data_IF_297247101169
#
_entry.id   IF_297247101169
#
_cell.length_a   1.000
_cell.length_b   1.000
_cell.length_c   1.000
_cell.angle_alpha   90.00
_cell.angle_beta   90.00
_cell.angle_gamma   90.00
#
_symmetry.space_group_name_H-M   'P 1'
#
loop_
_entity.id
_entity.type
_entity.pdbx_description
1 polymer ?
#
# COMPACT_ATOMS: atom_id res chain seq x y z
N UNK A 1 -3.75 2.90 -14.40
CA UNK A 1 -4.09 3.14 -13.39
C UNK A 1 -3.36 4.63 -12.93
N UNK A 2 -2.65 5.37 -13.84
CA UNK A 2 -2.13 6.70 -13.42
C UNK A 2 -3.27 7.86 -13.40
N UNK A 3 -4.48 7.72 -14.38
CA UNK A 3 -5.39 8.56 -14.29
C UNK A 3 -6.50 8.62 -13.53
N UNK A 4 -6.86 7.34 -12.88
CA UNK A 4 -7.50 7.24 -11.55
C UNK A 4 -6.25 7.61 -10.05
N UNK A 5 -5.61 7.98 -10.21
CA UNK A 5 -4.64 8.22 -9.11
C UNK A 5 -4.39 10.39 -9.22
N UNK A 6 -4.59 10.63 -10.67
CA UNK A 6 -4.72 11.64 -10.74
C UNK A 6 -6.14 12.51 -10.39
N UNK A 7 -7.20 11.71 -10.56
CA UNK A 7 -8.47 12.20 -10.19
C UNK A 7 -9.11 12.20 -8.41
N UNK A 8 -8.67 11.19 -8.02
CA UNK A 8 -8.26 10.87 -6.70
C UNK A 8 -7.70 12.17 -5.61
N UNK A 9 -6.47 12.21 -6.08
CA UNK A 9 -5.66 13.54 -5.59
C UNK A 9 -6.39 15.12 -6.01
N UNK A 10 -7.17 14.90 -7.10
CA UNK A 10 -7.94 16.62 -7.51
C UNK A 10 -8.92 16.45 -6.46
N UNK A 11 -9.53 15.08 -6.46
CA UNK A 11 -10.59 15.14 -5.08
C UNK A 11 -10.50 14.92 -3.81
N UNK A 12 -8.57 14.42 -3.67
CA UNK A 12 -8.84 15.04 -2.08
C UNK A 12 -8.65 13.68 -1.20
N UNK A 13 -9.16 12.54 -2.23
CA UNK A 13 -8.96 11.16 -1.90
C UNK A 13 -7.61 10.44 -1.67
N UNK A 14 -7.71 9.57 -0.90
CA UNK A 14 -6.49 8.66 -0.21
C UNK A 14 -7.05 6.90 -0.89
N UNK A 15 -5.93 6.71 -1.67
CA UNK A 15 -5.72 5.68 -2.55
C UNK A 15 -5.16 4.35 -1.81
N UNK A 16 -5.71 3.57 -1.49
CA UNK A 16 -5.42 2.44 -0.96
C UNK A 16 -5.09 1.35 -1.96
N UNK A 17 -4.04 0.74 -2.17
CA UNK A 17 -3.47 -0.29 -3.25
C UNK A 17 -3.24 -1.55 -2.65
N UNK A 18 -4.57 -2.41 -2.91
CA UNK A 18 -4.27 -3.91 -2.74
C UNK A 18 -3.50 -4.82 -3.31
N UNK A 19 -3.78 -6.28 -2.90
CA UNK A 19 -2.85 -7.14 -3.52
C UNK A 19 -1.33 -6.87 -4.24
N UNK A 20 -0.89 -5.71 -3.53
CA UNK A 20 0.32 -5.63 -3.66
C UNK A 20 1.59 -7.39 -3.45
N UNK A 21 2.44 -7.60 -4.19
CA UNK A 21 2.72 -8.98 -3.93
C UNK A 21 4.25 -9.19 -4.28
N UNK A 22 4.98 -8.47 -5.17
CA UNK A 22 6.26 -8.04 -5.28
C UNK A 22 6.99 -6.91 -5.06
N UNK A 23 7.97 -6.56 -4.68
CA UNK A 23 9.11 -5.26 -4.39
C UNK A 23 8.97 -4.33 -5.84
N UNK A 24 8.73 -5.08 -6.85
CA UNK A 24 8.25 -3.66 -7.63
C UNK A 24 7.02 -3.20 -7.65
N UNK A 25 5.94 -4.10 -7.60
CA UNK A 25 4.50 -3.21 -7.43
C UNK A 25 4.75 -2.19 -6.31
N UNK A 26 5.49 -2.25 -5.37
CA UNK A 26 5.14 -1.46 -3.92
C UNK A 26 6.01 -0.18 -4.79
N UNK A 27 7.10 -0.35 -5.06
CA UNK A 27 8.61 0.44 -5.59
C UNK A 27 7.79 1.55 -6.76
N UNK A 28 6.65 0.69 -7.36
CA UNK A 28 6.22 1.67 -8.54
C UNK A 28 4.58 2.50 -7.58
N UNK A 29 4.23 1.64 -6.76
CA UNK A 29 2.38 2.37 -5.88
C UNK A 29 3.57 3.95 -5.26
N UNK A 30 4.78 3.70 -4.04
CA UNK A 30 5.38 4.78 -4.01
C UNK A 30 5.50 5.71 -5.07
N UNK A 31 6.20 5.50 -6.04
CA UNK A 31 6.85 6.31 -7.14
C UNK A 31 5.49 7.43 -7.78
N UNK A 32 4.23 6.43 -8.41
CA UNK A 32 3.19 7.34 -8.57
C UNK A 32 2.54 8.06 -7.83
N UNK A 33 2.71 7.57 -5.73
CA UNK A 33 1.71 8.33 -4.83
C UNK A 33 0.72 7.93 -4.50
N UNK A 34 0.84 6.46 -4.23
CA UNK A 34 -0.15 6.06 -3.78
C UNK A 34 -0.18 6.16 -1.98
N UNK A 35 -1.12 6.15 -1.34
CA UNK A 35 -1.05 6.77 0.19
C UNK A 35 -1.29 5.37 1.02
N UNK A 36 -1.89 4.27 0.66
CA UNK A 36 -1.50 3.22 1.77
C UNK A 36 -1.52 2.05 0.78
N UNK A 37 -1.53 0.58 0.97
CA UNK A 37 -0.45 -0.44 0.42
C UNK A 37 -0.92 -1.68 1.55
N UNK A 38 -1.68 -2.49 0.60
CA UNK A 38 -2.14 -3.92 1.29
C UNK A 38 -1.55 -5.10 0.48
N UNK A 39 -0.86 -6.26 0.87
CA UNK A 39 -0.44 -7.33 0.03
C UNK A 39 0.42 -7.73 0.63
N UNK A 40 0.50 -9.31 0.30
CA UNK A 40 1.60 -10.40 0.80
C UNK A 40 3.15 -10.02 0.52
N UNK A 41 3.40 -8.50 0.19
CA UNK A 41 4.30 -8.65 0.21
C UNK A 41 4.63 -7.56 1.39
N UNK A 42 4.04 -6.88 2.06
CA UNK A 42 3.94 -6.81 3.25
C UNK A 42 3.69 -7.19 4.46
N UNK A 43 2.83 -8.11 4.55
CA UNK A 43 2.15 -8.72 5.86
C UNK A 43 1.66 -9.63 4.79
N UNK A 44 1.48 -11.20 5.16
CA UNK A 44 0.41 -12.08 5.07
C UNK A 44 -0.75 -11.80 5.64
N UNK A 45 -1.98 -12.45 5.16
CA UNK A 45 -3.03 -12.31 6.52
C UNK A 45 -2.81 -12.66 7.50
N UNK A 46 -3.36 -12.00 8.59
CA UNK A 46 -3.66 -12.73 10.06
C UNK A 46 -4.73 -13.36 10.49
N UNK A 47 -4.67 -14.06 11.10
CA UNK A 47 -6.30 -14.27 12.01
C UNK A 47 -6.90 -13.20 12.79
N UNK A 48 -8.13 -13.27 12.80
CA UNK A 48 -8.84 -11.90 13.53
C UNK A 48 -8.27 -11.77 15.04
N UNK A 49 -7.63 -10.55 15.31
CA UNK A 49 -7.55 -11.31 16.79
C UNK A 49 -6.33 -11.42 17.23
N UNK A 50 -5.36 -12.02 16.19
CA UNK A 50 -3.96 -12.70 16.42
C UNK A 50 -3.09 -11.36 15.86
N UNK A 51 -3.63 -10.68 15.15
CA UNK A 51 -2.53 -9.64 14.29
C UNK A 51 -1.92 -8.46 15.67
N UNK A 52 -0.73 -9.13 16.26
CA UNK A 52 -0.12 -7.82 17.28
C UNK A 52 0.05 -6.53 16.29
N UNK A 53 -0.45 -5.43 17.25
CA UNK A 53 -0.34 -4.04 17.08
C UNK A 53 1.08 -3.66 15.56
N UNK A 54 1.05 -4.01 14.21
CA UNK A 54 2.39 -4.31 13.50
C UNK A 54 3.69 -3.16 13.85
N UNK A 55 4.73 -4.05 14.16
CA UNK A 55 5.51 -3.79 13.56
C UNK A 55 5.75 -3.27 11.86
N UNK A 56 5.05 -2.21 11.89
CA UNK A 56 5.70 -1.66 10.69
C UNK A 56 6.83 -1.82 10.11
N UNK A 57 7.38 -2.10 9.04
CA UNK A 57 8.88 -2.15 8.40
C UNK A 57 8.79 -0.98 8.18
N UNK A 58 9.75 -0.15 8.74
CA UNK A 58 9.95 1.43 8.74
C UNK A 58 11.39 0.65 7.69
N UNK A 59 10.81 1.07 6.63
CA UNK A 59 11.61 0.44 5.08
C UNK A 59 12.91 1.94 4.73
N UNK A 60 14.03 1.61 5.48
CA UNK A 60 14.97 2.52 5.88
C UNK A 60 14.91 3.59 4.38
N UNK A 61 14.90 5.03 5.00
CA UNK A 61 15.11 5.79 3.85
C UNK A 61 15.98 5.85 2.82
#
# INVERSE_FOLDING_TARGET
VAAMIKLARTMQFRIVAEQVEHQEDFDWLRDVGVDFAQGHFIEPPAMLGTATTGTFRALNT
#
